data_IF_769730817279
#
_entry.id   IF_769730817279
#
_cell.length_a   1.000
_cell.length_b   1.000
_cell.length_c   1.000
_cell.angle_alpha   90.00
_cell.angle_beta   90.00
_cell.angle_gamma   90.00
#
_symmetry.space_group_name_H-M   'P 1'
#
loop_
_entity.id
_entity.type
_entity.pdbx_description
1 polymer ?
#
# COMPACT_ATOMS: atom_id res chain seq x y z
N UNK A 1 23.30 -6.61 -7.58
CA UNK A 1 22.04 -6.21 -8.64
C UNK A 1 21.11 -5.99 -7.30
N UNK A 2 20.35 -4.83 -7.23
CA UNK A 2 19.05 -4.74 -6.37
C UNK A 2 18.03 -3.80 -6.69
N UNK A 3 16.50 -5.18 -6.71
CA UNK A 3 15.21 -4.60 -7.24
C UNK A 3 14.96 -3.67 -6.22
N UNK A 4 14.42 -2.56 -6.88
CA UNK A 4 13.59 -1.54 -5.81
C UNK A 4 12.09 -1.17 -6.30
N UNK A 5 11.08 -1.77 -4.90
CA UNK A 5 10.16 -1.74 -4.91
C UNK A 5 9.37 0.05 -4.81
N UNK A 6 10.99 0.45 -4.08
CA UNK A 6 10.50 2.14 -3.74
C UNK A 6 11.51 2.42 -2.65
N UNK A 7 12.18 3.63 -3.30
CA UNK A 7 13.10 4.16 -1.89
C UNK A 7 12.19 4.23 -0.54
N UNK A 8 12.66 4.30 0.09
CA UNK A 8 12.49 4.76 1.98
C UNK A 8 11.50 5.37 2.03
N UNK A 9 10.34 5.55 1.58
CA UNK A 9 8.76 6.91 1.51
C UNK A 9 8.82 7.38 2.83
N UNK A 10 8.72 6.85 4.16
CA UNK A 10 9.14 7.58 5.20
C UNK A 10 10.28 8.59 5.49
N UNK A 11 11.14 8.32 5.20
CA UNK A 11 12.43 8.81 4.90
C UNK A 11 12.45 10.24 3.51
N UNK A 12 11.79 9.86 2.95
CA UNK A 12 11.78 11.07 1.70
C UNK A 12 10.63 11.47 1.07
N UNK A 13 9.44 11.18 1.31
CA UNK A 13 8.04 11.90 0.18
C UNK A 13 7.04 11.72 1.30
N UNK A 14 6.70 10.46 2.29
CA UNK A 14 5.98 10.69 3.41
C UNK A 14 6.13 10.84 4.73
N UNK A 15 6.89 11.78 5.16
CA UNK A 15 6.99 12.29 6.32
C UNK A 15 6.16 12.80 7.30
N UNK A 16 5.49 13.60 6.49
CA UNK A 16 5.00 14.41 7.34
C UNK A 16 3.67 13.94 7.71
N UNK A 17 3.23 13.07 6.64
CA UNK A 17 1.69 12.64 6.71
C UNK A 17 2.02 10.76 8.31
N UNK A 18 3.05 10.31 8.35
CA UNK A 18 3.32 9.55 8.98
C UNK A 18 3.59 10.29 10.19
N UNK A 19 4.18 11.21 10.43
CA UNK A 19 4.29 12.18 11.51
C UNK A 19 3.13 12.86 12.12
N UNK A 20 2.39 13.36 11.38
CA UNK A 20 1.05 13.45 11.93
C UNK A 20 0.13 12.36 12.31
N UNK A 21 0.27 10.93 11.70
CA UNK A 21 -0.45 9.86 12.35
C UNK A 21 -0.28 9.17 13.31
N UNK A 22 0.86 9.42 13.63
CA UNK A 22 1.90 9.05 14.51
C UNK A 22 2.03 10.18 16.12
N UNK A 23 1.65 11.08 15.66
CA UNK A 23 1.26 12.16 16.59
C UNK A 23 3.09 12.71 17.57
N UNK A 24 3.76 12.29 16.46
CA UNK A 24 5.06 12.57 16.48
C UNK A 24 5.69 13.85 15.94
N UNK A 25 5.14 14.77 15.56
CA UNK A 25 5.48 16.21 15.14
C UNK A 25 6.23 17.34 15.51
N UNK A 26 6.10 17.55 17.00
CA UNK A 26 6.19 18.07 17.77
C UNK A 26 7.14 17.87 19.34
N UNK A 27 7.68 18.72 19.63
CA UNK A 27 8.63 18.48 20.96
C UNK A 27 9.66 17.66 20.72
N UNK A 28 10.25 17.11 22.39
CA UNK A 28 11.90 16.61 21.65
C UNK A 28 11.82 15.32 21.12
N UNK A 29 10.42 14.33 21.74
CA UNK A 29 10.57 13.10 20.65
C UNK A 29 10.49 13.06 19.15
N UNK A 30 9.71 14.53 18.57
CA UNK A 30 9.91 14.81 17.07
C UNK A 30 11.47 15.38 16.77
N UNK A 31 11.82 16.03 17.47
CA UNK A 31 13.17 16.52 16.99
C UNK A 31 14.25 15.01 17.04
N UNK A 32 14.31 14.29 18.19
CA UNK A 32 14.52 12.85 17.98
C UNK A 32 14.36 12.03 16.67
N UNK A 33 13.42 11.78 16.32
CA UNK A 33 12.55 11.45 15.44
C UNK A 33 13.20 11.91 14.59
N UNK A 34 13.23 13.31 13.30
CA UNK A 34 13.60 13.86 12.54
C UNK A 34 14.72 13.75 12.34
N UNK A 35 15.59 13.53 13.56
CA UNK A 35 17.31 13.32 13.83
C UNK A 35 17.59 12.06 13.29
N UNK A 36 16.89 11.03 13.47
CA UNK A 36 16.83 9.19 13.23
C UNK A 36 16.79 9.50 11.78
N UNK A 37 15.43 10.11 11.13
CA UNK A 37 15.67 10.15 9.94
C UNK A 37 16.29 10.66 9.11
N UNK A 38 16.93 11.75 9.33
CA UNK A 38 18.04 12.32 8.85
C UNK A 38 19.06 10.98 8.39
N UNK A 39 19.65 10.61 9.68
CA UNK A 39 20.08 9.21 9.73
C UNK A 39 19.80 8.66 8.58
N UNK A 40 18.68 8.04 8.57
CA UNK A 40 18.70 7.17 8.08
C UNK A 40 18.24 7.38 5.99
N UNK A 41 18.18 8.75 6.29
CA UNK A 41 18.39 9.50 4.68
C UNK A 41 20.28 8.78 4.26
N UNK A 42 21.09 9.62 5.04
CA UNK A 42 22.66 9.61 4.79
C UNK A 42 22.46 7.94 4.14
N UNK A 43 21.90 7.29 5.54
CA UNK A 43 22.34 5.55 5.18
C UNK A 43 21.95 4.88 3.84
N UNK A 44 21.04 5.16 3.82
CA UNK A 44 19.74 4.80 2.70
C UNK A 44 20.65 5.08 1.45
N UNK A 45 20.99 6.71 1.20
CA UNK A 45 21.72 7.44 -0.45
C UNK A 45 23.25 6.58 -0.19
N UNK A 46 23.58 6.42 1.09
CA UNK A 46 24.87 5.45 0.97
C UNK A 46 25.13 4.86 0.00
N UNK A 47 24.05 3.57 1.10
CA UNK A 47 24.04 1.87 0.16
C UNK A 47 23.12 1.63 -0.78
N UNK A 48 22.50 2.39 -1.21
CA UNK A 48 22.22 2.64 -2.96
C UNK A 48 23.15 2.75 -4.08
N UNK A 49 24.52 3.41 -3.43
CA UNK A 49 25.61 2.78 -4.85
C UNK A 49 26.29 1.63 -4.51
N UNK A 50 25.86 0.67 -3.37
CA UNK A 50 26.54 -0.92 -3.56
C UNK A 50 26.03 -1.39 -4.62
N UNK A 51 25.50 -1.66 -5.21
CA UNK A 51 24.56 -2.36 -6.18
C UNK A 51 25.16 -1.97 -7.77
N UNK A 52 25.45 -2.97 -8.47
CA UNK A 52 26.42 -2.90 -9.72
C UNK A 52 24.87 -2.09 -10.63
N UNK A 53 23.94 -3.02 -10.23
CA UNK A 53 22.52 -2.68 -11.84
C UNK A 53 21.54 -2.38 -10.21
N UNK A 54 20.65 -1.37 -10.69
CA UNK A 54 19.79 -1.32 -10.06
C UNK A 54 18.19 -1.54 -11.20
N UNK A 55 17.48 -2.28 -10.81
CA UNK A 55 16.11 -2.47 -11.18
C UNK A 55 15.13 -2.18 -10.56
N UNK A 56 14.32 -1.22 -11.39
CA UNK A 56 12.86 -0.47 -10.98
C UNK A 56 11.68 -1.76 -11.24
N UNK A 57 10.35 -1.85 -10.74
CA UNK A 57 9.22 -2.21 -10.67
C UNK A 57 8.41 -1.72 -11.48
N UNK A 58 8.74 -0.43 -11.67
CA UNK A 58 8.01 0.52 -12.52
C UNK A 58 8.80 1.68 -13.27
N UNK A 59 8.28 2.47 -14.39
CA UNK A 59 8.64 3.80 -14.41
C UNK A 59 9.06 4.68 -13.84
N UNK A 60 8.01 4.88 -12.40
CA UNK A 60 7.38 6.28 -11.52
C UNK A 60 8.82 5.35 -10.36
N UNK A 61 8.83 4.21 -9.82
CA UNK A 61 10.38 4.41 -9.03
C UNK A 61 11.25 4.28 -9.93
N UNK A 62 11.73 4.00 -10.70
CA UNK A 62 12.63 4.47 -11.59
C UNK A 62 12.75 6.13 -11.10
N UNK A 63 12.11 6.76 -11.50
CA UNK A 63 11.83 8.79 -11.72
C UNK A 63 12.02 8.92 -10.24
N UNK A 64 11.87 8.63 -9.34
CA UNK A 64 12.24 8.38 -7.77
C UNK A 64 13.76 7.53 -7.53
N UNK A 65 13.87 6.49 -7.59
CA UNK A 65 15.43 6.31 -8.15
C UNK A 65 16.36 7.26 -8.62
N UNK A 66 16.33 7.91 -9.56
CA UNK A 66 17.13 9.26 -9.98
C UNK A 66 17.09 10.39 -9.15
N UNK A 67 15.96 10.92 -9.06
CA UNK A 67 15.68 11.71 -7.68
C UNK A 67 16.64 11.76 -6.36
N UNK A 68 16.27 10.43 -5.91
CA UNK A 68 16.88 10.02 -4.48
C UNK A 68 18.04 9.90 -4.39
N UNK A 69 18.27 8.92 -5.62
CA UNK A 69 19.90 8.48 -5.09
C UNK A 69 20.71 9.20 -6.70
N UNK A 70 20.79 9.99 -7.25
CA UNK A 70 20.98 10.19 -8.98
C UNK A 70 21.94 9.25 -9.07
N UNK A 71 20.85 7.46 -9.92
CA UNK A 71 21.06 6.54 -10.01
C UNK A 71 20.21 6.40 -11.20
N UNK A 72 20.73 5.90 -12.38
CA UNK A 72 19.67 5.11 -13.18
C UNK A 72 19.54 3.33 -12.72
N UNK A 73 18.13 3.58 -13.18
CA UNK A 73 17.53 1.96 -12.87
C UNK A 73 16.98 1.60 -13.61
N UNK A 74 17.01 0.14 -14.35
CA UNK A 74 16.11 -0.47 -15.58
C UNK A 74 15.10 -0.86 -15.04
N UNK A 75 13.94 -0.55 -15.95
CA UNK A 75 12.15 -0.88 -15.46
C UNK A 75 12.30 -2.71 -15.78
N UNK A 76 11.82 -3.48 -14.79
CA UNK A 76 11.16 -4.83 -14.53
C UNK A 76 10.13 -4.65 -14.04
N UNK A 77 9.09 -4.93 -14.75
CA UNK A 77 7.53 -5.28 -14.01
C UNK A 77 7.26 -5.96 -13.28
N UNK A 78 6.89 -6.34 -11.71
CA UNK A 78 7.02 -7.54 -11.44
C UNK A 78 5.66 -8.65 -12.10
N UNK A 79 6.59 -9.87 -12.08
CA UNK A 79 5.29 -10.69 -12.65
C UNK A 79 4.39 -10.95 -12.13
N UNK A 80 3.14 -11.37 -12.64
CA UNK A 80 1.52 -11.92 -11.98
C UNK A 80 1.55 -13.34 -12.70
N UNK A 81 1.25 -14.10 -11.64
CA UNK A 81 0.81 -15.28 -12.04
C UNK A 81 -0.39 -15.34 -12.72
N UNK A 82 -0.30 -15.66 -13.99
CA UNK A 82 -1.94 -15.76 -14.56
C UNK A 82 -2.47 -16.79 -14.94
N UNK A 83 -1.95 -18.03 -14.46
CA UNK A 83 -2.46 -19.01 -14.68
C UNK A 83 -3.19 -19.09 -13.35
N UNK A 84 -2.87 -18.42 -12.49
CA UNK A 84 -4.30 -18.85 -10.99
C UNK A 84 -5.22 -17.92 -11.27
N UNK A 85 -5.15 -16.73 -12.63
CA UNK A 85 -6.15 -15.70 -12.73
C UNK A 85 -7.37 -16.05 -13.82
N UNK A 86 -8.26 -17.01 -13.02
CA UNK A 86 -9.79 -17.07 -14.28
C UNK A 86 -10.04 -16.19 -14.76
N UNK A 87 -10.53 -15.89 -16.17
CA UNK A 87 -11.31 -15.06 -16.87
C UNK A 87 -12.91 -15.26 -16.01
N UNK A 88 -13.94 -14.80 -15.54
CA UNK A 88 -15.26 -14.92 -15.10
C UNK A 88 -16.00 -14.28 -15.49
N UNK A 89 -16.40 -14.28 -16.54
CA UNK A 89 -17.14 -13.18 -17.66
C UNK A 89 -18.81 -12.46 -17.11
N UNK A 90 -19.50 -13.90 -16.37
CA UNK A 90 -20.54 -13.37 -15.47
C UNK A 90 -19.95 -13.06 -13.89
N UNK A 91 -20.43 -11.82 -13.65
CA UNK A 91 -19.91 -11.51 -12.60
C UNK A 91 -21.43 -11.28 -11.47
N UNK A 92 -20.93 -11.43 -9.99
CA UNK A 92 -22.02 -11.40 -8.83
C UNK A 92 -22.20 -9.97 -8.77
N UNK A 93 -23.35 -9.67 -7.56
CA UNK A 93 -23.82 -8.69 -7.81
C UNK A 93 -22.60 -7.92 -5.98
N UNK A 94 -21.68 -7.44 -6.50
CA UNK A 94 -20.86 -6.72 -5.40
C UNK A 94 -19.32 -6.07 -6.02
N UNK A 95 -18.80 -5.60 -5.33
CA UNK A 95 -17.64 -4.88 -5.35
C UNK A 95 -16.53 -5.61 -4.21
N UNK A 96 -15.55 -5.42 -4.74
CA UNK A 96 -14.34 -5.86 -3.62
C UNK A 96 -13.62 -4.91 -3.81
N UNK A 97 -12.92 -4.95 -2.52
CA UNK A 97 -11.39 -3.77 -1.85
C UNK A 97 -10.66 -5.23 -1.18
N UNK A 98 -9.57 -4.94 -1.91
CA UNK A 98 -8.42 -5.94 -1.04
C UNK A 98 -7.35 -5.24 -0.60
N UNK A 99 -6.91 -4.61 0.39
CA UNK A 99 -5.52 -4.19 0.88
C UNK A 99 -5.15 -4.87 2.32
N UNK A 100 -3.72 -4.57 2.54
CA UNK A 100 -3.36 -4.26 3.64
C UNK A 100 -4.13 -3.02 4.04
N UNK A 101 -4.68 -3.29 5.40
CA UNK A 101 -5.41 -1.60 5.94
C UNK A 101 -4.45 -0.84 6.60
N UNK A 102 -3.84 0.34 5.70
CA UNK A 102 -2.57 1.15 5.80
C UNK A 102 -3.82 2.47 5.65
N UNK A 103 -3.17 3.55 6.26
CA UNK A 103 -4.08 4.67 5.78
C UNK A 103 -4.11 4.91 4.86
N UNK A 104 -3.11 5.33 4.39
CA UNK A 104 -2.38 5.68 2.74
C UNK A 104 -3.47 5.02 1.85
N UNK A 105 -4.03 3.76 1.93
CA UNK A 105 -4.63 3.05 1.20
C UNK A 105 -6.01 3.72 0.97
N UNK A 106 -6.48 4.50 1.73
CA UNK A 106 -7.74 5.30 2.00
C UNK A 106 -8.99 4.32 1.72
N UNK A 107 -8.55 3.13 2.71
CA UNK A 107 -10.02 2.19 2.50
C UNK A 107 -11.40 2.97 3.42
N UNK A 108 -11.08 4.17 4.38
CA UNK A 108 -12.65 4.87 4.91
C UNK A 108 -12.84 5.26 3.74
N UNK A 109 -12.36 5.83 2.76
CA UNK A 109 -13.16 7.02 1.64
C UNK A 109 -14.29 5.68 0.95
N UNK A 110 -13.51 4.46 0.32
CA UNK A 110 -14.23 3.37 -0.07
C UNK A 110 -15.57 3.32 0.94
N UNK A 111 -15.43 2.66 2.33
CA UNK A 111 -16.06 2.31 3.32
C UNK A 111 -17.38 3.52 3.19
N UNK A 112 -17.29 4.37 3.30
CA UNK A 112 -17.58 5.93 3.50
C UNK A 112 -18.97 5.53 2.37
N UNK A 113 -18.61 5.55 1.42
CA UNK A 113 -18.70 5.79 0.10
C UNK A 113 -20.21 4.57 0.44
N UNK A 114 -19.64 3.27 0.24
CA UNK A 114 -20.73 2.31 0.11
C UNK A 114 -21.70 2.85 1.39
N UNK A 115 -21.55 3.09 2.58
CA UNK A 115 -22.31 3.22 3.26
C UNK A 115 -23.21 3.88 2.91
N UNK A 116 -22.92 5.12 2.19
CA UNK A 116 -23.86 6.24 1.47
C UNK A 116 -25.02 5.31 0.33
N UNK A 117 -24.70 4.17 0.06
CA UNK A 117 -24.90 3.88 -1.09
C UNK A 117 -25.55 2.50 -0.52
N UNK A 118 -26.66 1.79 0.24
CA UNK A 118 -27.05 0.82 0.50
C UNK A 118 -27.22 -0.13 0.02
N UNK A 119 -27.63 -0.10 -1.58
CA UNK A 119 -28.07 -0.81 -2.62
C UNK A 119 -26.86 -1.08 -3.34
N UNK A 120 -25.73 -1.13 -3.03
CA UNK A 120 -24.66 -1.96 -3.49
C UNK A 120 -23.41 -2.10 -2.16
N UNK A 121 -23.67 -3.84 -2.62
CA UNK A 121 -22.52 -4.54 -1.62
C UNK A 121 -21.28 -4.27 -2.10
N UNK A 122 -20.17 -4.43 -0.65
CA UNK A 122 -19.25 -3.93 -0.82
C UNK A 122 -18.08 -5.51 0.11
N UNK A 123 -17.45 -6.42 -0.89
CA UNK A 123 -16.55 -6.95 0.06
C UNK A 123 -15.29 -6.44 0.72
N UNK A 124 -14.59 -6.54 2.00
CA UNK A 124 -13.26 -5.86 2.21
C UNK A 124 -12.70 -6.92 2.95
N UNK A 125 -11.96 -7.26 2.12
CA UNK A 125 -10.59 -8.54 2.36
C UNK A 125 -9.51 -7.50 2.65
N UNK A 126 -9.04 -7.83 4.10
CA UNK A 126 -7.63 -7.84 4.64
C UNK A 126 -8.03 -8.12 6.32
N UNK A 127 -6.85 -7.59 6.64
CA UNK A 127 -6.33 -8.22 8.16
C UNK A 127 -7.66 -7.39 9.39
N UNK A 128 -8.55 -8.11 10.23
CA UNK A 128 -9.50 -7.56 10.97
C UNK A 128 -8.49 -6.88 11.94
N UNK A 129 -7.30 -6.74 12.41
CA UNK A 129 -6.55 -6.03 13.51
C UNK A 129 -6.71 -4.86 13.80
N UNK A 130 -6.70 -4.29 12.46
CA UNK A 130 -6.33 -3.00 11.77
C UNK A 130 -7.82 -2.47 11.17
N UNK A 131 -8.76 -2.80 11.52
CA UNK A 131 -9.93 -2.80 11.00
C UNK A 131 -10.89 -2.25 12.19
N UNK A 132 -10.94 -1.90 13.44
CA UNK A 132 -11.82 -1.68 13.98
C UNK A 132 -12.37 -0.10 14.01
N UNK A 133 -11.55 1.00 13.29
CA UNK A 133 -11.72 2.39 13.02
C UNK A 133 -12.87 2.01 11.64
N UNK A 134 -12.67 1.08 10.55
CA UNK A 134 -13.34 0.89 9.57
C UNK A 134 -14.48 0.03 9.58
N UNK A 135 -14.34 -0.63 10.53
CA UNK A 135 -16.03 -1.35 11.20
C UNK A 135 -16.97 -0.20 11.69
N UNK A 136 -16.15 0.25 12.29
CA UNK A 136 -17.44 1.57 13.16
C UNK A 136 -18.19 2.77 11.74
N UNK A 137 -17.18 2.38 10.72
CA UNK A 137 -17.82 3.00 9.90
C UNK A 137 -18.48 2.53 8.51
N UNK A 138 -18.94 1.55 8.60
CA UNK A 138 -19.50 0.29 7.45
C UNK A 138 -20.86 0.60 8.12
N UNK A 139 -21.11 0.23 6.85
CA UNK A 139 -22.76 0.11 6.52
C UNK A 139 -23.64 -1.36 6.91
N UNK A 140 -24.57 -1.81 6.54
CA UNK A 140 -25.07 -2.91 6.90
C UNK A 140 -24.77 -3.83 4.92
N UNK A 141 -24.67 -3.02 4.45
CA UNK A 141 -24.10 -3.65 2.71
C UNK A 141 -22.74 -4.03 2.58
N UNK A 142 -22.06 -3.73 3.82
CA UNK A 142 -20.38 -3.69 4.06
C UNK A 142 -20.18 -5.44 4.84
N UNK A 143 -19.02 -6.33 3.79
CA UNK A 143 -19.32 -7.61 4.61
C UNK A 143 -17.25 -7.41 4.56
N UNK A 144 -16.99 -8.05 5.96
CA UNK A 144 -15.50 -8.11 6.22
C UNK A 144 -15.34 -9.56 5.99
N UNK A 145 -14.30 -10.12 5.29
CA UNK A 145 -14.17 -11.92 4.92
C UNK A 145 -12.66 -11.75 6.00
N UNK A 146 -12.27 -10.59 6.69
CA UNK A 146 -10.75 -11.19 7.30
C UNK A 146 -9.99 -11.32 6.10
N UNK A 147 -8.76 -12.02 6.48
CA UNK A 147 -7.41 -13.04 5.92
C UNK A 147 -8.30 -13.83 4.91
N UNK A 148 -8.31 -13.92 3.77
CA UNK A 148 -8.46 -15.01 3.23
C UNK A 148 -7.29 -15.65 2.42
N UNK A 149 -7.22 -17.07 2.33
CA UNK A 149 -6.13 -17.87 1.80
C UNK A 149 -6.26 -17.08 -0.13
N UNK A 150 -5.26 -17.40 -0.49
CA UNK A 150 -4.91 -17.06 -1.93
C UNK A 150 -6.24 -17.43 -2.97
N UNK A 151 -6.60 -18.75 -2.89
CA UNK A 151 -7.45 -19.28 -3.82
C UNK A 151 -9.13 -18.62 -3.70
N UNK A 152 -9.07 -18.35 -2.19
CA UNK A 152 -10.47 -17.59 -2.06
C UNK A 152 -10.42 -15.92 -2.62
N UNK A 153 -9.32 -15.38 -2.02
CA UNK A 153 -8.99 -14.39 -2.98
C UNK A 153 -8.97 -14.07 -4.05
N UNK A 154 -8.80 -14.63 -4.87
CA UNK A 154 -8.73 -14.72 -6.65
C UNK A 154 -9.88 -14.89 -6.98
N UNK A 155 -10.82 -15.76 -5.88
CA UNK A 155 -11.92 -15.94 -6.80
C UNK A 155 -13.18 -14.99 -6.11
N UNK A 156 -12.88 -13.96 -4.81
CA UNK A 156 -13.35 -13.34 -4.61
C UNK A 156 -13.58 -12.18 -5.56
N UNK A 157 -12.06 -11.74 -6.27
CA UNK A 157 -12.02 -10.98 -7.35
C UNK A 157 -12.39 -11.17 -8.53
N UNK A 158 -12.30 -12.25 -9.02
CA UNK A 158 -12.69 -12.96 -9.92
C UNK A 158 -14.26 -13.06 -10.30
N UNK A 159 -14.84 -12.94 -9.47
CA UNK A 159 -16.82 -12.47 -9.11
C UNK A 159 -17.14 -11.35 -8.88
N UNK A 160 -15.90 -10.43 -8.58
CA UNK A 160 -16.80 -8.64 -8.59
C UNK A 160 -16.80 -8.23 -10.01
#
# INVERSE_FOLDING_TARGET
LCYVHSPVRYAWDEQFSYLQQAGLGFGPKGLAFRYMLHKLRTWDTRTAHGPDLMLANSSYVRSRIERIYGRDARVVHPPVAIEDLKLVASKDDYYVTAAFHAPYKRTDLIIEAFSKTPSRRLIVVGDEVQSKHLRSLAGSNIVFTGYLPRHEYIERIANA
#
